data_IF_132934035781
#
_entry.id   IF_132934035781
#
_cell.length_a   1.000
_cell.length_b   1.000
_cell.length_c   1.000
_cell.angle_alpha   90.00
_cell.angle_beta   90.00
_cell.angle_gamma   90.00
#
_symmetry.space_group_name_H-M   'P 1'
#
loop_
_entity.id
_entity.type
_entity.pdbx_description
1 polymer ?
#
# COMPACT_ATOMS: atom_id res chain seq x y z
N UNK A 1 7.41 -5.70 -47.27
CA UNK A 1 6.63 -4.39 -46.94
C UNK A 1 5.33 -4.18 -47.61
N UNK A 2 3.87 -4.79 -47.36
CA UNK A 2 2.87 -4.16 -47.79
C UNK A 2 1.71 -4.47 -46.95
N UNK A 3 0.48 -3.59 -46.49
CA UNK A 3 -0.85 -3.97 -45.97
C UNK A 3 -1.35 -5.22 -44.89
N UNK A 4 -0.69 -5.28 -44.08
CA UNK A 4 -1.19 -5.24 -42.60
C UNK A 4 -0.95 -4.41 -41.20
N UNK A 5 -1.28 -3.03 -41.78
CA UNK A 5 -1.25 -2.00 -40.71
C UNK A 5 -2.68 -2.01 -40.68
N UNK A 6 -2.88 -1.58 -39.02
CA UNK A 6 -4.53 -0.56 -38.91
C UNK A 6 -5.81 -1.90 -38.76
N UNK A 7 -5.35 -2.40 -37.40
CA UNK A 7 -6.77 -2.54 -36.97
C UNK A 7 -6.53 -3.14 -35.22
N UNK A 8 -7.06 -1.98 -34.58
CA UNK A 8 -6.73 -1.99 -33.01
C UNK A 8 -6.01 -1.26 -32.23
N UNK A 9 -5.76 0.06 -32.78
CA UNK A 9 -5.91 0.85 -31.46
C UNK A 9 -7.27 1.26 -31.54
N UNK A 10 -7.89 1.03 -30.00
CA UNK A 10 -8.77 2.11 -29.33
C UNK A 10 -9.47 1.31 -28.33
N UNK A 11 -9.62 1.90 -27.24
CA UNK A 11 -10.40 1.34 -26.28
C UNK A 11 -10.19 0.98 -24.22
N UNK A 12 -9.48 2.10 -24.07
CA UNK A 12 -10.16 2.53 -22.58
C UNK A 12 -9.79 1.16 -21.57
N UNK A 13 -8.99 1.65 -20.40
CA UNK A 13 -9.05 1.43 -18.71
C UNK A 13 -9.11 -0.33 -18.42
N UNK A 14 -7.72 -0.66 -18.26
CA UNK A 14 -7.54 -1.11 -17.39
C UNK A 14 -7.88 -1.20 -15.88
N UNK A 15 -8.85 -1.04 -15.50
CA UNK A 15 -9.77 -0.93 -14.52
C UNK A 15 -9.10 -1.69 -12.86
N UNK A 16 -8.20 -1.26 -12.24
CA UNK A 16 -8.24 -2.26 -10.95
C UNK A 16 -9.30 -2.16 -10.67
N UNK A 17 -9.73 -3.51 -10.67
CA UNK A 17 -11.05 -4.01 -9.66
C UNK A 17 -10.60 -4.19 -8.17
N UNK A 18 -10.84 -3.20 -7.35
CA UNK A 18 -10.58 -3.34 -6.06
C UNK A 18 -12.26 -3.68 -5.72
N UNK A 19 -12.14 -5.22 -5.51
CA UNK A 19 -13.53 -5.97 -5.18
C UNK A 19 -14.38 -5.17 -4.04
N UNK A 20 -15.41 -5.08 -4.76
CA UNK A 20 -17.22 -4.53 -4.33
C UNK A 20 -17.04 -5.74 -3.56
N UNK A 21 -17.22 -5.45 -2.29
CA UNK A 21 -17.74 -6.19 -1.23
C UNK A 21 -19.01 -5.57 -0.60
N UNK A 22 -19.84 -5.61 -1.44
CA UNK A 22 -21.22 -5.40 -0.72
C UNK A 22 -21.42 -6.40 0.33
N UNK A 23 -21.71 -6.23 1.37
CA UNK A 23 -22.39 -6.51 2.47
C UNK A 23 -23.01 -5.42 3.76
N UNK A 24 -24.63 -5.64 4.03
CA UNK A 24 -24.92 -5.15 5.03
C UNK A 24 -25.33 -3.80 6.05
N UNK A 25 -25.90 -3.20 5.55
CA UNK A 25 -26.79 -2.24 6.39
C UNK A 25 -27.28 -2.90 7.94
N UNK A 26 -26.45 -2.58 8.75
CA UNK A 26 -26.77 -2.46 10.31
C UNK A 26 -26.86 -0.78 10.40
N UNK A 27 -28.25 -0.33 10.66
CA UNK A 27 -28.64 0.66 11.24
C UNK A 27 -28.70 0.85 13.14
N UNK A 28 -27.51 2.17 13.73
CA UNK A 28 -27.23 2.10 14.59
C UNK A 28 -25.94 2.63 14.08
N UNK A 29 -25.74 3.85 13.82
CA UNK A 29 -24.49 4.71 13.66
C UNK A 29 -23.67 4.73 15.18
N UNK A 30 -23.07 4.40 15.09
CA UNK A 30 -21.56 4.15 16.34
C UNK A 30 -20.51 5.29 15.74
N UNK A 31 -20.32 5.79 16.02
CA UNK A 31 -19.47 7.02 15.61
C UNK A 31 -18.20 6.58 15.49
N UNK A 32 -17.48 6.17 14.19
CA UNK A 32 -16.95 5.93 13.68
C UNK A 32 -15.42 7.13 14.22
N UNK A 33 -14.47 6.57 14.81
CA UNK A 33 -13.29 6.92 15.15
C UNK A 33 -12.29 7.53 14.71
N UNK A 34 -12.42 8.96 13.52
CA UNK A 34 -11.30 9.87 12.92
C UNK A 34 -10.33 10.00 13.40
N UNK A 35 -9.17 9.57 12.59
CA UNK A 35 -7.44 9.62 12.97
C UNK A 35 -7.02 10.95 11.95
N UNK A 36 -6.16 11.65 12.94
CA UNK A 36 -5.05 12.52 12.32
C UNK A 36 -3.81 12.27 12.01
N UNK A 37 -2.91 12.51 10.67
CA UNK A 37 -1.81 12.29 11.25
C UNK A 37 -1.03 13.15 11.78
N UNK A 38 0.39 12.68 12.87
CA UNK A 38 1.15 13.46 13.95
C UNK A 38 1.92 14.23 13.34
N UNK A 39 2.76 13.64 11.76
CA UNK A 39 3.59 14.59 11.57
C UNK A 39 3.08 15.58 10.66
N UNK A 40 3.83 16.37 10.15
CA UNK A 40 3.41 18.01 9.68
C UNK A 40 3.32 17.65 8.39
N UNK A 41 3.89 16.35 7.60
CA UNK A 41 3.66 16.08 6.30
C UNK A 41 1.57 15.77 6.30
N UNK A 42 1.02 16.38 5.41
CA UNK A 42 -0.01 16.12 5.50
C UNK A 42 -0.59 15.11 4.28
N UNK A 43 0.36 14.81 3.29
CA UNK A 43 -0.01 13.92 1.83
C UNK A 43 0.58 12.83 2.46
N UNK A 44 -0.67 12.38 1.54
CA UNK A 44 -0.44 10.65 0.87
C UNK A 44 0.45 9.90 0.41
N UNK A 45 1.80 10.32 0.81
CA UNK A 45 3.20 9.80 -0.06
C UNK A 45 3.57 8.56 0.66
N UNK A 46 4.31 7.55 -0.59
CA UNK A 46 4.99 6.42 -0.27
C UNK A 46 6.06 6.46 1.06
N UNK A 47 6.59 7.82 1.66
CA UNK A 47 7.06 7.94 2.68
C UNK A 47 6.33 8.16 4.30
N UNK A 48 5.18 8.52 3.79
CA UNK A 48 4.21 8.73 4.73
C UNK A 48 3.16 7.53 5.23
N UNK A 49 3.57 6.56 5.06
CA UNK A 49 2.60 5.36 5.23
C UNK A 49 2.49 5.41 6.52
N UNK A 50 1.11 4.62 6.77
CA UNK A 50 0.74 4.35 8.49
C UNK A 50 -0.14 3.25 8.30
N UNK A 51 -0.22 3.00 9.52
CA UNK A 51 -1.05 1.67 9.91
C UNK A 51 -2.08 2.30 10.87
N UNK A 52 -3.34 1.89 11.49
CA UNK A 52 -4.22 2.03 12.57
C UNK A 52 -3.95 0.69 13.34
N UNK A 53 -3.37 1.47 14.44
CA UNK A 53 -3.24 0.26 15.84
C UNK A 53 -4.33 0.84 16.52
N UNK A 54 -4.46 -0.02 17.43
CA UNK A 54 -5.33 -0.20 18.83
C UNK A 54 -4.45 -0.12 19.85
N UNK A 55 -4.12 1.12 20.73
CA UNK A 55 -3.32 1.13 21.68
C UNK A 55 -3.64 0.31 22.51
N UNK A 56 -3.22 0.28 23.59
CA UNK A 56 -3.91 -0.60 25.37
C UNK A 56 -4.97 0.33 25.72
N UNK A 57 -4.56 1.35 25.66
CA UNK A 57 -5.16 2.79 26.45
C UNK A 57 -6.64 2.75 25.81
N UNK A 58 -6.96 1.77 24.45
CA UNK A 58 -8.43 1.48 24.32
C UNK A 58 -8.44 2.46 22.86
N UNK A 59 -7.56 3.39 22.10
CA UNK A 59 -7.20 4.84 21.05
C UNK A 59 -6.85 4.10 20.04
N UNK A 60 -7.41 4.51 19.14
CA UNK A 60 -6.94 4.19 17.62
C UNK A 60 -6.06 5.19 17.31
N UNK A 61 -4.59 4.71 16.63
CA UNK A 61 -3.59 6.04 16.54
C UNK A 61 -2.52 5.51 15.32
N UNK A 62 -2.11 5.73 14.76
CA UNK A 62 -1.61 6.37 13.46
C UNK A 62 -0.09 5.73 14.07
N UNK A 63 0.30 4.43 13.55
CA UNK A 63 2.02 4.28 13.47
C UNK A 63 2.62 4.40 11.91
N UNK A 64 3.51 4.97 12.09
CA UNK A 64 4.11 5.14 10.92
C UNK A 64 4.93 4.17 10.36
N UNK A 65 5.52 3.63 9.30
CA UNK A 65 5.91 2.38 8.73
C UNK A 65 7.02 3.25 7.95
N UNK A 66 8.17 2.69 8.11
CA UNK A 66 9.16 2.98 7.85
C UNK A 66 9.51 2.03 5.92
N UNK A 67 10.15 2.18 4.94
CA UNK A 67 9.91 1.89 4.10
C UNK A 67 10.64 0.85 3.74
N UNK A 68 10.19 -0.26 3.19
CA UNK A 68 11.13 -1.53 2.65
C UNK A 68 12.43 -1.34 2.02
N UNK A 69 13.41 -2.08 2.61
CA UNK A 69 14.73 -1.86 2.13
C UNK A 69 14.67 -3.32 1.18
N UNK A 70 15.41 -3.12 -0.45
CA UNK A 70 15.16 -3.81 -0.99
C UNK A 70 16.56 -4.75 -0.07
N UNK A 71 16.72 -6.11 -0.60
CA UNK A 71 17.98 -7.08 0.33
C UNK A 71 19.37 -6.80 -0.58
N UNK A 72 20.18 -7.72 0.01
CA UNK A 72 21.33 -7.20 -1.14
C UNK A 72 21.06 -8.37 -1.97
N UNK A 73 21.56 -8.53 -3.13
CA UNK A 73 21.43 -9.15 -4.53
C UNK A 73 22.97 -9.63 -4.75
N UNK A 74 23.32 -10.49 -5.94
CA UNK A 74 24.52 -10.90 -6.64
C UNK A 74 24.79 -10.10 -7.33
N UNK A 75 25.50 -9.49 -7.20
CA UNK A 75 25.95 -8.12 -8.95
C UNK A 75 25.93 -9.04 -10.16
N UNK A 76 26.16 -10.16 -10.29
CA UNK A 76 26.69 -10.75 -11.45
C UNK A 76 25.33 -11.76 -11.84
N UNK A 77 24.23 -12.11 -10.85
CA UNK A 77 23.48 -13.51 -11.12
C UNK A 77 22.15 -12.69 -10.71
N UNK A 78 22.42 -11.48 -9.79
CA UNK A 78 20.66 -10.74 -9.45
C UNK A 78 20.13 -11.34 -8.46
N UNK A 79 20.17 -12.86 -8.33
CA UNK A 79 19.47 -13.64 -7.23
C UNK A 79 19.81 -12.71 -5.73
N UNK A 80 18.76 -12.84 -5.13
CA UNK A 80 18.58 -12.56 -3.46
C UNK A 80 19.57 -13.22 -2.59
N UNK A 81 20.18 -13.12 -1.73
CA UNK A 81 21.10 -13.63 -0.95
C UNK A 81 20.45 -14.12 0.00
N UNK A 82 20.25 -15.18 0.19
CA UNK A 82 19.98 -15.94 1.33
C UNK A 82 20.45 -16.03 2.66
N UNK A 83 19.88 -16.32 4.15
CA UNK A 83 20.51 -15.99 5.18
C UNK A 83 21.16 -14.57 5.50
N UNK A 84 21.09 -13.51 4.69
CA UNK A 84 21.00 -12.31 5.12
C UNK A 84 20.01 -11.49 5.42
N UNK A 85 19.76 -11.28 6.38
CA UNK A 85 18.44 -10.49 7.10
C UNK A 85 18.23 -8.54 6.49
N UNK A 86 18.11 -8.53 5.77
CA UNK A 86 17.69 -7.13 5.96
C UNK A 86 16.76 -6.38 6.65
N UNK A 87 17.63 -5.45 7.13
CA UNK A 87 16.72 -4.33 8.25
C UNK A 87 15.18 -4.47 7.81
N UNK A 88 14.17 -5.22 8.71
CA UNK A 88 13.05 -4.89 8.67
C UNK A 88 13.11 -3.87 9.89
N UNK A 89 12.81 -2.76 9.41
CA UNK A 89 11.62 -1.65 10.57
C UNK A 89 10.81 -2.43 10.61
N UNK A 90 10.86 -2.83 11.97
CA UNK A 90 9.61 -3.18 12.86
C UNK A 90 9.56 -2.09 13.12
N UNK A 91 8.40 -1.72 12.93
CA UNK A 91 8.12 -0.03 13.52
C UNK A 91 9.02 1.41 13.37
#
# INVERSE_FOLDING_TARGET
PTLTSLRRRLVTDSGSERASGERTSVEGGEMVQRLTYRKRHSYATKSNQTRVVKTPGGRLVYQYTKKRASGPKCPVTGKKIQGVCVPFSIF
#
